data_IF_290948613777
#
_entry.id   IF_290948613777
#
_cell.length_a   1.000
_cell.length_b   1.000
_cell.length_c   1.000
_cell.angle_alpha   90.00
_cell.angle_beta   90.00
_cell.angle_gamma   90.00
#
_symmetry.space_group_name_H-M   'P 1'
#
loop_
_entity.id
_entity.type
_entity.pdbx_description
1 polymer ?
#
# COMPACT_ATOMS: atom_id res chain seq x y z
N UNK A 1 5.16 -17.03 26.27
CA UNK A 1 4.76 -15.59 26.87
C UNK A 1 6.07 -15.10 27.46
N UNK A 2 7.04 -15.70 27.59
CA UNK A 2 7.96 -15.23 28.01
C UNK A 2 9.37 -13.80 26.78
N UNK A 3 9.07 -14.61 26.35
CA UNK A 3 9.89 -13.38 24.39
C UNK A 3 8.97 -12.46 25.15
N UNK A 4 7.59 -11.93 24.82
CA UNK A 4 7.05 -10.80 24.43
C UNK A 4 7.40 -10.01 25.84
N UNK A 5 7.72 -10.23 26.65
CA UNK A 5 7.71 -9.49 28.15
C UNK A 5 9.36 -8.83 27.67
N UNK A 6 10.20 -9.32 27.05
CA UNK A 6 11.62 -9.10 27.27
C UNK A 6 11.40 -7.56 25.99
N UNK A 7 10.58 -8.25 25.24
CA UNK A 7 10.44 -7.36 23.90
C UNK A 7 9.45 -5.85 24.13
N UNK A 8 8.75 -5.88 25.11
CA UNK A 8 8.04 -4.55 25.28
C UNK A 8 8.62 -3.92 26.09
N UNK A 9 10.21 -4.65 27.23
CA UNK A 9 10.85 -4.06 28.14
C UNK A 9 11.88 -3.14 27.18
N UNK A 10 12.19 -4.15 25.93
CA UNK A 10 13.32 -3.44 25.23
C UNK A 10 12.85 -2.10 24.35
N UNK A 11 11.70 -2.28 23.85
CA UNK A 11 11.17 -1.47 23.00
C UNK A 11 10.93 0.41 24.35
N UNK A 12 10.32 -0.04 25.45
CA UNK A 12 9.99 0.90 26.46
C UNK A 12 11.32 1.51 26.52
N UNK A 13 12.49 0.93 27.47
CA UNK A 13 14.03 1.62 27.44
C UNK A 13 14.22 1.85 26.28
N UNK A 14 13.94 1.65 24.76
CA UNK A 14 14.92 2.30 23.58
C UNK A 14 14.14 3.50 23.37
N UNK A 15 13.22 3.72 23.71
CA UNK A 15 11.88 4.90 23.66
C UNK A 15 12.86 5.81 24.72
N UNK A 16 12.69 5.42 26.07
CA UNK A 16 12.71 6.08 26.89
C UNK A 16 14.65 6.47 27.17
N UNK A 17 15.49 5.98 25.94
CA UNK A 17 16.74 6.35 25.78
C UNK A 17 16.96 7.21 24.90
N UNK A 18 16.04 7.60 23.16
CA UNK A 18 15.98 8.17 22.59
C UNK A 18 15.14 9.51 23.10
N UNK A 19 14.56 9.25 24.07
CA UNK A 19 14.31 10.35 24.29
C UNK A 19 14.87 11.54 25.47
N UNK A 20 15.86 10.97 26.59
CA UNK A 20 16.83 11.13 26.85
C UNK A 20 17.91 11.73 26.19
N UNK A 21 17.99 11.20 25.35
CA UNK A 21 19.41 11.83 24.18
C UNK A 21 18.94 13.36 23.66
N UNK A 22 17.45 13.15 23.10
CA UNK A 22 16.99 14.64 22.28
C UNK A 22 17.05 15.65 23.97
N UNK A 23 16.64 15.41 25.20
CA UNK A 23 16.74 16.21 25.95
C UNK A 23 18.37 16.58 26.18
N UNK A 24 18.94 16.08 26.87
CA UNK A 24 20.63 16.02 26.90
C UNK A 24 21.41 16.78 25.46
N UNK A 25 21.07 16.67 24.09
CA UNK A 25 22.30 16.79 23.18
C UNK A 25 20.99 18.04 22.09
N UNK A 26 19.82 17.68 22.42
CA UNK A 26 18.43 18.63 21.66
C UNK A 26 18.78 18.89 20.24
N UNK A 27 19.83 18.14 19.10
CA UNK A 27 19.69 17.99 17.43
C UNK A 27 19.48 16.19 18.07
N UNK A 28 18.72 16.03 16.72
CA UNK A 28 18.95 14.49 16.49
C UNK A 28 19.70 14.40 15.66
N UNK A 29 20.55 13.04 15.51
CA UNK A 29 21.69 12.61 14.93
C UNK A 29 20.97 11.39 14.14
N UNK A 30 21.77 11.01 12.84
CA UNK A 30 21.71 9.95 12.00
C UNK A 30 21.32 8.79 12.49
N UNK A 31 21.40 8.46 13.90
CA UNK A 31 21.57 6.98 14.57
C UNK A 31 19.58 7.09 15.26
N UNK A 32 19.74 8.25 15.55
CA UNK A 32 18.09 8.48 16.19
C UNK A 32 17.15 8.18 15.08
N UNK A 33 17.39 8.69 14.13
CA UNK A 33 16.43 8.71 12.83
C UNK A 33 16.21 7.12 12.86
N UNK A 34 16.99 6.00 12.77
CA UNK A 34 16.81 5.03 12.48
C UNK A 34 16.58 4.01 13.63
N UNK A 35 16.79 4.64 14.96
CA UNK A 35 16.43 3.54 16.35
C UNK A 35 14.48 4.13 16.01
N UNK A 36 14.31 5.37 15.59
CA UNK A 36 12.81 5.67 15.62
C UNK A 36 11.93 5.03 14.46
N UNK A 37 12.75 5.01 13.56
CA UNK A 37 12.01 4.47 12.38
C UNK A 37 11.84 2.63 13.28
N UNK A 38 13.13 1.96 13.63
CA UNK A 38 12.53 0.46 14.14
C UNK A 38 11.70 0.44 15.15
N UNK A 39 11.76 1.55 16.15
CA UNK A 39 10.89 1.69 17.18
C UNK A 39 9.47 1.72 16.65
N UNK A 40 9.28 2.54 15.86
CA UNK A 40 7.70 2.69 14.87
C UNK A 40 7.22 1.01 14.11
N UNK A 41 8.12 0.59 14.00
CA UNK A 41 8.03 -0.76 13.35
C UNK A 41 7.79 -1.63 14.36
N UNK A 42 8.79 -1.78 15.18
CA UNK A 42 7.93 -2.39 16.61
C UNK A 42 7.22 -2.73 16.88
N UNK A 43 6.45 -1.23 17.19
CA UNK A 43 5.57 -1.05 17.72
C UNK A 43 4.61 -1.50 17.24
N UNK A 44 4.26 -0.88 15.63
CA UNK A 44 3.08 -1.62 14.97
C UNK A 44 3.15 -2.77 14.70
N UNK A 45 4.02 -3.61 14.42
CA UNK A 45 3.88 -5.33 14.69
C UNK A 45 3.33 -5.74 15.72
N UNK A 46 3.28 -4.73 17.18
CA UNK A 46 2.97 -5.06 18.01
C UNK A 46 1.32 -4.83 18.41
N UNK A 47 0.91 -3.70 17.44
CA UNK A 47 -0.41 -3.51 17.40
C UNK A 47 -0.62 -2.20 18.36
N UNK A 48 0.56 -1.54 19.05
CA UNK A 48 0.72 -0.39 19.78
C UNK A 48 0.86 0.95 18.74
N UNK A 49 -0.33 1.26 18.11
CA UNK A 49 -1.00 2.33 16.92
C UNK A 49 -0.14 3.60 16.91
N UNK A 50 -0.81 4.10 18.22
CA UNK A 50 -0.37 5.35 18.94
C UNK A 50 0.87 5.71 19.58
N UNK A 51 1.63 4.71 19.89
CA UNK A 51 3.15 4.55 19.73
C UNK A 51 4.03 4.25 18.81
N UNK A 52 3.47 3.82 17.80
CA UNK A 52 3.89 3.72 16.20
C UNK A 52 4.20 4.43 15.74
N UNK A 53 2.87 5.50 15.86
CA UNK A 53 2.69 7.10 14.92
C UNK A 53 3.57 7.92 15.66
N UNK A 54 3.53 8.40 16.94
CA UNK A 54 4.42 8.94 17.79
C UNK A 54 6.22 8.69 17.85
N UNK A 55 6.38 7.63 17.19
CA UNK A 55 7.91 7.21 16.86
C UNK A 55 8.04 7.74 15.67
N UNK A 56 7.26 7.05 14.81
CA UNK A 56 7.06 7.54 13.42
C UNK A 56 6.82 9.31 13.18
N UNK A 57 6.12 10.09 13.91
CA UNK A 57 6.59 11.49 13.73
C UNK A 57 7.84 12.13 14.17
N UNK A 58 8.53 11.40 15.36
CA UNK A 58 9.73 11.79 15.97
C UNK A 58 10.82 11.33 14.74
N UNK A 59 10.63 10.26 14.23
CA UNK A 59 11.23 9.75 13.01
C UNK A 59 11.51 10.95 11.78
N UNK A 60 10.13 11.77 11.47
CA UNK A 60 9.85 12.37 10.23
C UNK A 60 10.83 13.58 10.29
N UNK A 61 10.27 14.31 11.92
CA UNK A 61 10.91 15.38 12.22
C UNK A 61 12.37 15.14 12.19
N UNK A 62 13.58 14.05 12.71
CA UNK A 62 14.52 14.11 12.44
C UNK A 62 15.31 13.84 11.31
N UNK A 63 14.52 13.35 10.40
CA UNK A 63 14.95 12.98 8.57
C UNK A 63 14.55 14.48 8.00
N UNK A 64 13.64 15.56 8.19
CA UNK A 64 13.84 16.82 8.08
C UNK A 64 14.61 17.89 7.97
N UNK A 65 15.27 17.47 9.34
CA UNK A 65 16.00 18.27 9.88
C UNK A 65 17.80 17.81 9.47
N UNK A 66 17.98 16.59 9.37
CA UNK A 66 19.34 16.01 9.01
C UNK A 66 19.70 15.29 7.68
N UNK A 67 18.44 15.11 6.90
CA UNK A 67 18.20 14.40 5.58
C UNK A 67 17.03 14.98 4.61
N UNK A 68 16.90 16.25 4.42
CA UNK A 68 15.78 16.40 4.04
C UNK A 68 15.15 15.99 2.53
N UNK A 69 16.23 15.85 2.08
CA UNK A 69 16.25 15.26 0.45
C UNK A 69 16.26 13.55 0.91
N UNK A 70 16.35 13.18 1.56
CA UNK A 70 16.14 11.20 2.08
C UNK A 70 14.85 11.10 1.98
N UNK A 71 14.11 10.96 0.68
CA UNK A 71 12.86 10.43 -0.23
C UNK A 71 12.81 9.22 0.56
N UNK A 72 13.57 7.85 0.42
CA UNK A 72 13.50 6.92 0.85
C UNK A 72 12.71 6.51 2.81
N UNK A 73 13.87 7.17 2.99
CA UNK A 73 13.03 7.65 5.05
C UNK A 73 12.05 8.18 5.33
N UNK A 74 12.12 9.27 4.38
CA UNK A 74 10.72 10.31 4.98
C UNK A 74 9.54 9.36 4.32
N UNK A 75 9.66 8.50 3.31
CA UNK A 75 8.32 7.65 2.92
C UNK A 75 7.82 6.59 4.15
N UNK A 76 9.31 6.08 4.18
CA UNK A 76 9.15 5.19 5.45
C UNK A 76 8.33 5.38 7.04
N UNK A 77 8.79 6.70 7.20
CA UNK A 77 8.26 7.45 8.25
C UNK A 77 6.96 7.98 8.09
N UNK A 78 6.38 8.27 7.10
CA UNK A 78 4.99 8.73 6.50
C UNK A 78 4.22 7.34 6.22
N UNK A 79 4.65 6.36 5.74
CA UNK A 79 4.13 5.16 5.68
C UNK A 79 3.74 4.46 6.98
N UNK A 80 4.38 4.70 8.35
CA UNK A 80 4.25 3.91 9.59
C UNK A 80 3.13 4.60 9.74
N UNK A 81 3.23 6.14 9.93
CA UNK A 81 2.25 7.11 10.26
C UNK A 81 0.80 6.52 9.67
N UNK A 82 0.90 6.29 8.75
CA UNK A 82 -0.65 6.36 8.01
C UNK A 82 -0.74 4.81 8.34
N UNK A 83 -0.32 3.97 8.07
CA UNK A 83 -0.67 2.61 8.76
C UNK A 83 -1.07 2.38 10.47
N UNK A 84 -0.50 3.24 11.19
CA UNK A 84 -0.86 3.47 12.81
C UNK A 84 -1.68 4.15 12.62
N UNK A 85 -2.16 5.15 11.80
CA UNK A 85 -3.79 5.83 11.88
C UNK A 85 -4.69 5.28 11.45
N UNK A 86 -4.42 4.39 10.63
CA UNK A 86 -5.60 3.79 9.66
C UNK A 86 -6.02 1.95 10.30
N UNK A 87 -5.05 1.43 10.72
CA UNK A 87 -5.31 0.03 11.28
C UNK A 87 -6.14 0.11 12.50
N UNK A 88 -6.16 1.04 13.61
CA UNK A 88 -6.53 0.62 14.71
C UNK A 88 -8.14 0.54 14.70
N UNK A 89 -8.88 -0.44 15.79
CA UNK A 89 -10.30 -0.63 15.48
C UNK A 89 -10.93 0.24 16.97
N UNK A 90 -12.06 0.99 17.06
CA UNK A 90 -13.07 1.26 15.62
C UNK A 90 -12.04 2.49 15.35
N UNK A 91 -12.27 2.72 13.92
CA UNK A 91 -11.78 3.43 12.53
C UNK A 91 -12.88 4.84 12.72
N UNK A 92 -12.81 5.64 12.79
CA UNK A 92 -13.37 7.14 12.11
C UNK A 92 -13.35 7.14 10.78
N UNK A 93 -13.85 7.99 9.84
CA UNK A 93 -13.67 8.79 8.54
C UNK A 93 -12.71 9.53 8.88
N UNK A 94 -12.37 9.99 9.94
CA UNK A 94 -11.10 11.60 9.60
C UNK A 94 -10.20 10.84 10.07
N UNK A 95 -9.74 9.42 10.73
CA UNK A 95 -8.33 8.44 10.71
C UNK A 95 -8.59 8.09 9.42
N UNK A 96 -9.49 7.63 8.70
CA UNK A 96 -8.99 7.08 7.18
C UNK A 96 -8.50 8.34 6.60
N UNK A 97 -9.57 9.81 6.69
CA UNK A 97 -8.85 10.26 5.65
C UNK A 97 -7.27 11.32 5.94
N UNK A 98 -7.03 11.47 7.10
CA UNK A 98 -5.59 11.50 7.81
C UNK A 98 -4.81 10.83 7.05
N UNK A 99 -5.43 8.60 6.97
CA UNK A 99 -3.95 8.51 6.74
C UNK A 99 -4.12 8.59 4.95
N UNK A 100 -5.33 8.57 4.27
CA UNK A 100 -5.06 9.09 3.05
C UNK A 100 -3.92 10.49 2.49
N UNK A 101 -3.74 11.31 3.41
CA UNK A 101 -3.13 12.57 2.94
C UNK A 101 -1.54 12.22 3.55
N UNK A 102 -1.49 11.34 4.48
CA UNK A 102 -0.19 10.97 4.75
C UNK A 102 0.32 10.09 3.77
N UNK A 103 -0.49 9.22 3.14
CA UNK A 103 -0.01 8.46 1.72
C UNK A 103 0.15 9.18 0.68
N UNK A 104 -0.71 10.09 0.04
CA UNK A 104 -0.67 11.39 -0.77
C UNK A 104 0.39 12.04 -0.56
N UNK A 105 0.97 12.54 0.31
CA UNK A 105 2.33 13.49 0.71
C UNK A 105 3.35 11.99 0.52
N UNK A 106 3.49 11.20 0.14
CA UNK A 106 4.25 9.71 0.10
C UNK A 106 4.31 9.91 -1.69
N UNK A 107 3.07 10.00 -2.53
CA UNK A 107 3.30 10.06 -3.70
C UNK A 107 4.00 11.39 -4.33
N UNK A 108 4.20 12.33 -3.62
CA UNK A 108 4.49 13.79 -4.40
C UNK A 108 6.36 13.24 -3.93
N UNK A 109 6.58 12.36 -2.94
CA UNK A 109 8.75 12.44 -2.89
C UNK A 109 8.64 11.48 -4.07
N UNK A 110 8.02 10.51 -4.46
CA UNK A 110 8.47 9.85 -5.94
C UNK A 110 8.07 10.26 -7.31
N UNK A 111 9.34 10.56 -8.12
CA UNK A 111 9.00 10.38 -9.04
C UNK A 111 8.08 9.40 -9.89
N UNK A 112 7.50 9.59 -11.10
CA UNK A 112 7.09 8.32 -11.77
C UNK A 112 8.01 7.06 -11.79
N UNK A 113 7.73 6.27 -11.84
CA UNK A 113 8.53 4.57 -12.15
C UNK A 113 9.16 4.53 -13.07
N UNK A 114 10.35 3.45 -13.22
CA UNK A 114 10.28 3.43 -14.84
C UNK A 114 9.51 1.92 -15.61
N UNK A 115 9.56 0.85 -14.63
CA UNK A 115 8.88 -0.57 -14.87
C UNK A 115 8.79 -0.97 -13.68
N UNK A 116 8.48 -2.20 -13.78
CA UNK A 116 8.11 -3.00 -12.17
C UNK A 116 9.38 -3.56 -11.27
N UNK A 117 10.82 -3.76 -12.22
CA UNK A 117 11.76 -4.08 -11.48
C UNK A 117 12.47 -3.52 -10.51
N UNK A 118 12.44 -1.97 -10.55
CA UNK A 118 12.88 -0.82 -10.20
C UNK A 118 11.54 0.13 -9.32
N UNK A 119 10.64 -0.34 -9.36
CA UNK A 119 9.05 0.27 -8.49
C UNK A 119 9.85 0.33 -6.93
N UNK A 120 9.87 1.68 -6.64
CA UNK A 120 10.06 2.16 -5.18
C UNK A 120 8.93 1.11 -4.66
N UNK A 121 9.52 0.49 -3.45
CA UNK A 121 9.00 -0.64 -2.08
C UNK A 121 7.63 0.07 -1.34
N UNK A 122 8.55 1.29 -1.07
CA UNK A 122 7.71 2.09 -0.04
C UNK A 122 6.60 3.06 -0.54
N UNK A 123 6.71 3.33 -1.90
CA UNK A 123 5.62 3.78 -2.80
C UNK A 123 4.57 2.80 -3.23
N UNK A 124 5.03 1.16 -3.75
CA UNK A 124 3.94 0.71 -4.06
C UNK A 124 3.66 0.41 -2.70
N UNK A 125 3.52 -0.17 -1.87
CA UNK A 125 3.04 0.07 -0.40
C UNK A 125 2.00 0.87 0.09
N UNK A 126 2.67 1.86 0.20
CA UNK A 126 1.59 3.11 0.10
C UNK A 126 0.38 3.35 -0.85
N UNK A 127 0.42 2.56 -2.09
CA UNK A 127 -0.43 2.85 -2.98
C UNK A 127 -1.39 1.89 -2.65
N UNK A 128 -1.15 0.50 -2.35
CA UNK A 128 -1.80 -0.68 -1.65
C UNK A 128 -2.53 -0.01 -0.44
N UNK A 129 -2.13 0.24 0.66
CA UNK A 129 -2.91 1.20 1.70
C UNK A 129 -3.56 2.16 1.85
N UNK A 130 -3.17 3.15 1.02
CA UNK A 130 -4.03 4.18 0.49
C UNK A 130 -5.62 3.28 0.00
N UNK A 131 -5.30 2.35 -1.46
CA UNK A 131 -6.57 1.55 -2.12
C UNK A 131 -7.20 0.78 -0.69
N UNK A 132 -6.50 0.49 0.52
CA UNK A 132 -7.51 -0.06 1.40
C UNK A 132 -7.69 0.66 2.21
N UNK A 133 -7.47 2.00 2.50
CA UNK A 133 -8.36 2.74 3.08
C UNK A 133 -9.25 3.69 2.62
N UNK A 134 -9.37 4.24 1.29
CA UNK A 134 -10.62 3.55 0.38
C UNK A 134 -11.44 2.35 0.44
N UNK A 135 -11.49 1.45 0.36
CA UNK A 135 -11.77 0.05 0.39
C UNK A 135 -12.58 0.09 2.07
N UNK A 136 -12.15 0.48 2.88
CA UNK A 136 -12.46 1.02 4.21
C UNK A 136 -14.28 1.96 4.15
N UNK A 137 -13.85 3.31 3.21
CA UNK A 137 -14.65 4.02 3.31
C UNK A 137 -15.81 3.37 2.63
N UNK A 138 -15.57 2.42 1.52
CA UNK A 138 -16.64 2.40 0.74
C UNK A 138 -17.52 1.03 1.61
N UNK A 139 -16.61 -0.14 2.28
CA UNK A 139 -17.22 -1.04 3.53
C UNK A 139 -18.54 -0.10 4.10
N UNK A 140 -18.32 0.87 4.15
CA UNK A 140 -19.46 1.59 5.23
C UNK A 140 -20.58 1.88 4.73
N UNK A 141 -20.88 2.07 3.45
CA UNK A 141 -21.95 3.14 2.67
C UNK A 141 -23.09 1.97 2.18
N UNK A 142 -22.34 0.49 2.13
CA UNK A 142 -23.97 -0.38 1.86
C UNK A 142 -24.04 -1.71 2.79
N UNK A 143 -25.14 -1.77 3.34
CA UNK A 143 -25.76 -2.91 3.64
C UNK A 143 -26.13 -3.86 2.58
N UNK A 144 -25.63 -5.42 2.86
CA UNK A 144 -26.11 -6.40 1.25
C UNK A 144 -27.03 -7.01 1.34
N UNK A 145 -27.62 -6.94 -0.05
CA UNK A 145 -29.14 -7.52 -0.26
C UNK A 145 -28.43 -9.22 0.03
N UNK A 146 -27.33 -9.39 -0.64
CA UNK A 146 -27.03 -10.68 -1.26
C UNK A 146 -25.22 -11.32 -1.07
N UNK A 147 -24.89 -12.04 0.26
CA UNK A 147 -23.56 -12.07 0.08
C UNK A 147 -22.54 -13.03 -0.90
N UNK A 148 -23.49 -13.38 -1.68
CA UNK A 148 -23.27 -14.80 -3.15
C UNK A 148 -22.04 -14.18 -3.81
N UNK A 149 -22.14 -12.87 -4.10
CA UNK A 149 -21.26 -12.37 -4.87
C UNK A 149 -20.30 -10.80 -5.06
N UNK A 150 -19.33 -10.96 -3.58
CA UNK A 150 -18.43 -9.91 -3.61
C UNK A 150 -17.64 -9.92 -4.64
N UNK A 151 -17.51 -9.32 -5.56
CA UNK A 151 -16.06 -9.40 -6.34
C UNK A 151 -15.68 -8.17 -5.83
N UNK A 152 -14.41 -7.87 -6.25
CA UNK A 152 -13.68 -6.89 -6.08
C UNK A 152 -14.10 -5.89 -6.72
N UNK A 153 -13.41 -4.35 -6.28
CA UNK A 153 -14.10 -3.49 -7.54
C UNK A 153 -12.37 -3.55 -7.97
N UNK A 154 -12.65 -2.64 -9.15
CA UNK A 154 -11.74 -2.36 -9.85
C UNK A 154 -11.03 -1.03 -9.42
N UNK A 155 -9.88 -0.57 -9.16
CA UNK A 155 -9.78 0.87 -8.86
C UNK A 155 -9.76 1.62 -10.42
N UNK A 156 -9.91 2.72 -10.73
CA UNK A 156 -9.47 3.25 -11.64
C UNK A 156 -8.20 3.34 -12.42
N UNK A 157 -7.69 3.13 -13.46
CA UNK A 157 -6.36 3.37 -13.89
C UNK A 157 -5.61 5.07 -13.12
N UNK A 158 -4.24 4.49 -12.20
CA UNK A 158 -3.53 5.71 -12.00
C UNK A 158 -2.33 5.07 -12.55
N UNK A 159 -1.78 6.26 -13.26
CA UNK A 159 -0.27 6.26 -13.91
C UNK A 159 0.70 6.56 -13.33
N UNK A 160 1.91 5.68 -12.57
CA UNK A 160 2.89 5.62 -11.77
C UNK A 160 3.63 5.21 -12.63
N UNK A 161 4.03 4.82 -13.86
CA UNK A 161 4.86 4.49 -14.35
C UNK A 161 5.48 5.49 -15.47
N UNK A 162 6.28 6.37 -15.85
CA UNK A 162 6.98 6.69 -16.67
C UNK A 162 6.44 6.46 -18.38
N UNK A 163 6.59 5.53 -18.69
CA UNK A 163 5.72 5.01 -19.70
C UNK A 163 4.23 5.58 -20.02
N UNK A 164 3.56 5.90 -19.29
CA UNK A 164 1.97 6.32 -19.18
C UNK A 164 2.45 7.52 -19.10
N UNK A 165 3.42 8.34 -18.83
CA UNK A 165 3.26 9.73 -19.95
C UNK A 165 4.08 10.03 -21.76
N UNK A 166 4.02 9.10 -21.73
CA UNK A 166 4.16 9.36 -23.21
C UNK A 166 2.98 8.09 -23.85
N UNK A 167 2.22 7.88 -23.39
CA UNK A 167 1.16 7.00 -23.56
C UNK A 167 0.52 7.19 -24.78
N UNK A 168 0.18 6.42 -25.96
CA UNK A 168 -0.77 6.73 -27.26
C UNK A 168 -2.51 7.21 -26.28
N UNK A 169 -2.69 8.42 -27.12
CA UNK A 169 -4.57 9.05 -26.59
C UNK A 169 -5.42 8.17 -26.42
N UNK A 170 -5.05 6.73 -27.69
CA UNK A 170 -5.32 5.21 -27.07
C UNK A 170 -4.95 4.15 -27.34
N UNK A 171 -4.55 3.29 -26.37
CA UNK A 171 -4.16 2.14 -26.69
C UNK A 171 -4.64 0.75 -27.44
N UNK A 172 -6.55 1.34 -27.44
CA UNK A 172 -7.08 0.22 -28.57
C UNK A 172 -7.26 -1.27 -27.72
N UNK A 173 -6.94 -0.68 -26.17
CA UNK A 173 -7.63 -1.78 -25.18
C UNK A 173 -8.90 -2.08 -25.18
N UNK A 174 -9.48 -3.30 -25.82
CA UNK A 174 -10.96 -3.40 -26.12
C UNK A 174 -10.91 -5.31 -25.06
N UNK A 175 -11.48 -5.40 -24.33
CA UNK A 175 -11.68 -6.82 -23.79
C UNK A 175 -12.96 -7.33 -23.71
N UNK A 176 -12.78 -8.44 -24.74
CA UNK A 176 -13.61 -10.01 -24.49
C UNK A 176 -13.85 -10.32 -23.11
N UNK A 177 -13.09 -10.62 -22.21
CA UNK A 177 -13.46 -11.30 -21.03
C UNK A 177 -13.01 -10.40 -19.95
N UNK A 178 -13.24 -9.50 -18.78
CA UNK A 178 -12.39 -8.89 -18.07
C UNK A 178 -13.38 -9.27 -16.49
N UNK A 179 -13.24 -10.04 -15.83
CA UNK A 179 -14.15 -10.81 -15.32
C UNK A 179 -12.89 -10.50 -13.10
N UNK A 180 -13.13 -9.14 -13.05
CA UNK A 180 -12.81 -9.15 -11.53
C UNK A 180 -12.33 -9.96 -10.62
N UNK A 181 -11.70 -10.04 -9.56
CA UNK A 181 -11.10 -11.23 -8.97
C UNK A 181 -12.32 -11.36 -7.78
N UNK A 182 -12.65 -12.81 -7.72
CA UNK A 182 -13.87 -12.87 -6.85
C UNK A 182 -13.06 -12.87 -5.02
N UNK A 183 -13.81 -12.46 -4.54
CA UNK A 183 -13.33 -12.23 -2.89
C UNK A 183 -13.13 -13.53 -2.04
N UNK A 184 -11.89 -13.91 -1.50
CA UNK A 184 -11.42 -14.86 -1.05
C UNK A 184 -11.92 -15.37 0.29
N UNK A 185 -12.59 -16.73 0.30
CA UNK A 185 -13.53 -17.31 1.46
C UNK A 185 -12.43 -16.86 2.73
N UNK A 186 -11.80 -17.20 3.22
CA UNK A 186 -10.73 -17.12 4.31
C UNK A 186 -11.00 -15.24 4.29
N UNK A 187 -10.28 -14.72 3.76
CA UNK A 187 -10.34 -12.97 4.10
C UNK A 187 -11.78 -12.35 4.18
N UNK A 188 -12.42 -13.42 3.60
CA UNK A 188 -14.21 -12.52 3.98
C UNK A 188 -14.19 -13.06 4.99
N UNK A 189 -14.14 -14.13 5.44
CA UNK A 189 -15.10 -14.69 6.79
C UNK A 189 -13.99 -14.09 7.94
N UNK A 190 -12.87 -13.36 7.76
CA UNK A 190 -11.94 -13.00 8.87
C UNK A 190 -12.14 -11.31 8.83
N UNK A 191 -13.33 -11.03 8.13
CA UNK A 191 -14.04 -9.67 8.14
C UNK A 191 -12.71 -9.20 7.75
N UNK A 192 -11.74 -9.30 6.73
CA UNK A 192 -10.45 -7.89 6.23
C UNK A 192 -11.13 -7.06 4.89
N UNK A 193 -10.76 -6.51 4.93
CA UNK A 193 -10.52 -5.53 4.02
C UNK A 193 -9.33 -5.18 2.94
N UNK A 194 -9.33 -4.88 2.12
CA UNK A 194 -7.64 -4.44 1.35
C UNK A 194 -7.82 -4.57 -0.11
N UNK A 195 -6.65 -4.13 -0.42
CA UNK A 195 -6.13 -4.28 -2.27
C UNK A 195 -4.95 -4.98 -2.38
N UNK A 196 -4.90 -5.24 -4.15
CA UNK A 196 -3.91 -6.16 -3.85
C UNK A 196 -3.39 -4.99 -5.77
N UNK A 197 -1.97 -4.79 -5.70
CA UNK A 197 -1.72 -4.10 -7.09
C UNK A 197 -0.98 -5.58 -8.07
N UNK A 198 -1.30 -5.22 -9.14
CA UNK A 198 -0.41 -6.04 -10.31
C UNK A 198 -0.30 -5.70 -11.59
N UNK A 199 1.41 -5.70 -11.78
CA UNK A 199 1.64 -5.13 -12.80
C UNK A 199 1.46 -6.64 -13.82
N UNK A 200 0.97 -6.09 -15.33
CA UNK A 200 0.74 -7.22 -16.11
C UNK A 200 1.21 -6.62 -17.51
N UNK A 201 1.61 -7.77 -18.60
CA UNK A 201 1.45 -7.42 -20.05
C UNK A 201 0.73 -8.08 -20.60
N UNK A 202 0.36 -7.35 -22.08
CA UNK A 202 -0.68 -7.57 -23.17
C UNK A 202 -0.25 -8.38 -24.44
N UNK A 203 -0.26 -9.41 -24.92
CA UNK A 203 0.52 -10.45 -25.72
C UNK A 203 -0.28 -10.42 -27.10
N UNK A 204 0.29 -10.45 -27.89
CA UNK A 204 -0.58 -11.10 -29.57
C UNK A 204 -1.59 -11.86 -29.40
N UNK A 205 -1.09 -12.61 -28.65
CA UNK A 205 -2.34 -13.71 -28.39
C UNK A 205 -3.54 -13.57 -27.63
N UNK A 206 -3.79 -12.17 -26.96
CA UNK A 206 -5.01 -11.45 -26.67
C UNK A 206 -5.42 -11.78 -25.74
N UNK A 207 -4.32 -12.34 -24.43
CA UNK A 207 -3.83 -12.97 -23.12
C UNK A 207 -3.06 -12.19 -22.31
N UNK A 208 -3.36 -11.95 -21.35
CA UNK A 208 -2.68 -11.55 -19.95
C UNK A 208 -0.86 -12.19 -19.72
N UNK A 209 -0.25 -11.69 -19.87
CA UNK A 209 1.47 -12.17 -19.57
C UNK A 209 1.82 -11.67 -17.92
N UNK A 210 2.95 -12.72 -17.92
CA UNK A 210 3.86 -12.42 -16.99
C UNK A 210 3.12 -11.25 -15.43
N UNK A 211 1.98 -11.65 -15.04
CA UNK A 211 0.47 -10.75 -13.53
C UNK A 211 2.06 -11.52 -12.44
N UNK A 212 2.39 -10.02 -11.96
CA UNK A 212 3.24 -10.01 -10.83
C UNK A 212 2.63 -9.26 -9.45
N UNK A 213 2.98 -9.46 -8.92
CA UNK A 213 1.83 -8.75 -7.32
C UNK A 213 3.38 -7.65 -6.95
N UNK A 214 2.65 -5.97 -7.61
CA UNK A 214 3.55 -4.98 -6.53
C UNK A 214 3.32 -4.98 -5.61
N UNK A 215 2.11 -4.94 -4.43
CA UNK A 215 2.20 -4.55 -3.43
C UNK A 215 0.33 -5.10 -3.08
N UNK A 216 0.73 -5.46 -1.85
CA UNK A 216 -0.94 -6.46 -1.09
C UNK A 216 -0.97 -5.93 0.34
N UNK A 217 -2.49 -5.28 0.99
CA UNK A 217 -2.52 -5.03 2.28
C UNK A 217 -4.04 -6.12 2.49
N UNK A 218 -4.06 -6.65 3.43
CA UNK A 218 -2.82 -7.73 3.93
C UNK A 218 -2.08 -8.64 3.27
N UNK A 219 -1.17 -8.23 3.19
CA UNK A 219 0.03 -9.40 2.74
C UNK A 219 -0.44 -10.40 2.22
N UNK A 220 -0.49 -11.30 1.50
CA UNK A 220 -0.65 -12.97 0.86
C UNK A 220 -1.97 -12.82 1.27
N UNK A 221 -3.20 -11.96 1.18
CA UNK A 221 -4.49 -12.54 1.66
C UNK A 221 -5.39 -12.77 0.28
N UNK A 222 -5.12 -12.01 -1.00
CA UNK A 222 -5.86 -11.56 -2.05
C UNK A 222 -4.64 -11.87 -3.06
N UNK A 223 -3.52 -12.01 -3.54
CA UNK A 223 -2.54 -12.61 -4.21
C UNK A 223 -3.11 -13.52 -5.08
N UNK A 224 -3.16 -14.54 -4.64
CA UNK A 224 -3.45 -15.54 -5.60
C UNK A 224 -5.24 -15.23 -6.65
N UNK A 225 -6.19 -14.97 -5.53
CA UNK A 225 -7.41 -14.45 -6.38
C UNK A 225 -7.02 -13.30 -7.39
N UNK A 226 -5.95 -12.73 -7.13
CA UNK A 226 -6.09 -11.45 -8.45
C UNK A 226 -4.94 -11.95 -9.53
N UNK A 227 -4.12 -12.84 -8.96
CA UNK A 227 -3.48 -14.00 -10.62
C UNK A 227 -4.35 -15.11 -11.31
N UNK A 228 -5.39 -15.58 -10.74
CA UNK A 228 -6.12 -16.38 -10.97
C UNK A 228 -7.21 -14.97 -12.22
N UNK A 229 -7.59 -14.40 -11.70
CA UNK A 229 -8.48 -12.94 -12.54
C UNK A 229 -7.99 -12.99 -13.84
N UNK A 230 -7.09 -12.32 -13.43
CA UNK A 230 -5.66 -11.91 -14.96
C UNK A 230 -5.72 -13.19 -15.66
N UNK A 231 -5.59 -14.05 -15.36
CA UNK A 231 -5.00 -15.39 -16.40
C UNK A 231 -6.44 -15.71 -16.72
N UNK A 232 -7.60 -14.98 -16.25
CA UNK A 232 -8.92 -15.44 -17.30
C UNK A 232 -8.92 -14.12 -18.46
N UNK A 233 -8.29 -13.26 -18.30
CA UNK A 233 -8.70 -12.04 -19.06
C UNK A 233 -8.32 -12.17 -20.15
N UNK A 234 -9.16 -11.79 -21.51
CA UNK A 234 -9.09 -11.44 -23.09
C UNK A 234 -9.32 -10.63 -23.67
N UNK A 235 -8.74 -10.06 -24.56
CA UNK A 235 -8.83 -8.82 -25.18
C UNK A 235 -8.95 -9.25 -26.96
N UNK A 236 -10.21 -8.53 -27.13
CA UNK A 236 -10.89 -8.58 -28.31
C UNK A 236 -10.14 -8.60 -29.59
N UNK A 237 -9.06 -8.01 -30.05
CA UNK A 237 -8.08 -7.44 -30.66
C UNK A 237 -6.65 -7.38 -30.07
N UNK A 238 -5.28 -7.66 -30.34
CA UNK A 238 -4.10 -7.25 -30.17
C UNK A 238 -3.84 -5.68 -29.97
N UNK A 239 -3.53 -5.36 -28.50
CA UNK A 239 -3.34 -3.95 -28.73
C UNK A 239 -2.43 -3.25 -29.47
N UNK A 240 -2.26 -2.09 -29.71
CA UNK A 240 -1.98 -0.79 -30.35
C UNK A 240 -0.26 -1.64 -29.67
N UNK A 241 0.33 -1.42 -31.37
CA UNK A 241 2.20 -1.88 -30.89
C UNK A 241 3.04 -0.84 -30.61
N UNK A 242 3.15 -1.13 -29.13
CA UNK A 242 3.63 0.15 -28.51
C UNK A 242 3.36 -0.08 -27.39
N UNK A 243 5.02 -0.20 -26.52
CA UNK A 243 5.56 -0.93 -25.30
C UNK A 243 5.39 -0.08 -23.99
N UNK A 244 4.21 1.01 -24.15
CA UNK A 244 3.77 1.04 -22.95
C UNK A 244 2.60 1.17 -22.83
N UNK A 245 1.93 0.50 -24.09
CA UNK A 245 0.30 0.08 -24.19
C UNK A 245 0.36 -1.58 -23.51
N UNK A 246 1.53 -2.32 -24.00
CA UNK A 246 1.75 -3.72 -23.88
C UNK A 246 2.70 -4.01 -22.81
N UNK A 247 3.64 -3.37 -22.04
CA UNK A 247 4.15 -3.80 -21.43
C UNK A 247 4.17 -2.84 -20.10
N UNK A 248 4.49 -3.49 -18.52
CA UNK A 248 4.15 -2.96 -17.24
C UNK A 248 2.89 -2.15 -17.11
N UNK A 249 1.54 -3.21 -17.65
CA UNK A 249 0.53 -2.21 -16.89
C UNK A 249 -0.19 -2.90 -15.55
N UNK A 250 -0.21 -1.75 -15.20
CA UNK A 250 -1.03 -2.31 -13.84
C UNK A 250 -2.61 -1.99 -13.60
N UNK A 251 -2.86 -2.82 -12.71
CA UNK A 251 -3.84 -2.62 -12.30
C UNK A 251 -4.49 -2.70 -10.67
N UNK A 252 -5.29 -2.64 -10.47
CA UNK A 252 -5.46 -2.26 -8.83
C UNK A 252 -7.38 -2.98 -8.38
N UNK A 253 -6.96 -4.03 -7.34
CA UNK A 253 -8.30 -4.82 -7.07
C UNK A 253 -8.52 -4.35 -5.45
N UNK A 254 -9.40 -3.78 -5.00
CA UNK A 254 -9.65 -2.97 -3.65
C UNK A 254 -11.13 -4.35 -3.41
N UNK A 255 -11.08 -4.73 -1.84
CA UNK A 255 -11.50 -5.96 -1.78
C UNK A 255 -12.40 -5.23 -0.40
N UNK A 256 -13.52 -5.13 -0.63
CA UNK A 256 -14.32 -4.18 0.07
C UNK A 256 -15.46 -5.32 0.93
N UNK A 257 -15.99 -5.02 2.00
CA UNK A 257 -16.58 -6.01 2.76
C UNK A 257 -17.98 -5.05 2.79
N UNK A 258 -18.86 -5.41 2.06
CA UNK A 258 -20.66 -5.00 2.23
C UNK A 258 -20.97 -5.22 4.00
N UNK A 259 -21.00 -4.55 4.98
CA UNK A 259 -21.37 -4.67 6.35
C UNK A 259 -23.08 -4.56 6.75
#
# INVERSE_FOLDING_TARGET
YIAGKTRLRAAKKLREALLALEAEFGEPTATDVVMWLDLAKGELKKKRYSSSLEAAEKAEAAIATLWPDNIDKMGEALLLQGIATLVPFPRTIEDVLASQDLFSRIFQLYPPQKNFETFDVVLAKAIAWDAAANAALLSRRKKPKDQSEQNAVEAPPHFYFESAQNLPDDCGIEWDRRIPPRYPDTPLYRGYIGAVMVVYDLGDDLVVHNPRILAEVPAYAFSKAARKSLRSWRLKAPSVDHPACRTNRLTQFTFVIEE
#
